data_IF_636581772491
#
_entry.id   IF_636581772491
#
_cell.length_a   1.000
_cell.length_b   1.000
_cell.length_c   1.000
_cell.angle_alpha   90.00
_cell.angle_beta   90.00
_cell.angle_gamma   90.00
#
_symmetry.space_group_name_H-M   'P 1'
#
loop_
_entity.id
_entity.type
_entity.pdbx_description
1 polymer ?
#
# COMPACT_ATOMS: atom_id res chain seq x y z
N UNK A 1 -5.80 -8.33 5.94
CA UNK A 1 -5.88 -6.79 6.52
C UNK A 1 -7.76 -6.57 6.57
N UNK A 2 -8.07 -5.45 7.43
CA UNK A 2 -9.74 -4.63 7.64
C UNK A 2 -9.34 -3.29 7.89
N UNK A 3 -9.84 -2.45 6.98
CA UNK A 3 -10.21 -1.08 7.38
C UNK A 3 -11.61 -0.77 7.98
N UNK A 4 -11.51 -0.23 8.70
CA UNK A 4 -12.83 0.54 9.33
C UNK A 4 -12.28 2.05 10.17
N UNK A 5 -13.06 2.82 9.26
CA UNK A 5 -12.91 4.14 9.51
C UNK A 5 -11.38 4.73 8.91
N UNK A 6 -10.44 5.24 10.10
CA UNK A 6 -9.22 5.72 10.25
C UNK A 6 -8.67 4.28 11.02
N UNK A 7 -8.85 3.24 11.03
CA UNK A 7 -8.07 2.49 11.77
C UNK A 7 -8.33 1.32 11.12
N UNK A 8 -6.92 0.28 11.00
CA UNK A 8 -6.47 -1.18 10.14
C UNK A 8 -6.51 -2.02 11.23
N UNK A 9 -6.71 -3.18 11.19
CA UNK A 9 -6.70 -4.27 11.83
C UNK A 9 -5.43 -5.38 11.09
N UNK A 10 -4.46 -5.40 11.63
CA UNK A 10 -2.99 -5.54 11.22
C UNK A 10 -2.75 -6.97 12.26
N UNK A 11 -1.50 -8.11 11.47
CA UNK A 11 -0.95 -8.73 12.06
C UNK A 11 0.73 -8.56 11.37
N UNK A 12 1.34 -8.19 12.92
CA UNK A 12 3.07 -7.53 12.72
C UNK A 12 3.68 -8.99 12.90
N UNK A 13 4.62 -8.99 12.35
CA UNK A 13 5.75 -9.77 12.91
C UNK A 13 6.85 -9.85 12.71
N UNK A 14 8.16 -10.06 13.76
CA UNK A 14 9.55 -9.58 13.40
C UNK A 14 10.05 -11.26 13.21
N UNK A 15 10.00 -11.99 12.44
CA UNK A 15 10.28 -13.45 12.49
C UNK A 15 11.40 -13.58 12.92
N UNK A 16 12.72 -12.62 12.96
CA UNK A 16 14.02 -12.68 13.37
C UNK A 16 14.40 -12.72 15.41
N UNK A 17 13.36 -11.63 15.54
CA UNK A 17 13.54 -11.01 17.46
C UNK A 17 12.10 -11.94 18.14
N UNK A 18 10.92 -11.85 17.16
CA UNK A 18 9.82 -12.06 18.02
C UNK A 18 8.86 -13.18 17.05
N UNK A 19 8.81 -14.23 17.51
CA UNK A 19 8.17 -15.58 16.95
C UNK A 19 6.41 -15.32 16.86
N UNK A 20 5.79 -14.71 17.66
CA UNK A 20 4.49 -14.07 18.51
C UNK A 20 3.99 -13.11 17.50
N UNK A 21 3.28 -13.52 16.50
CA UNK A 21 2.26 -12.22 15.49
C UNK A 21 1.42 -11.00 16.93
N UNK A 22 1.85 -9.95 16.55
CA UNK A 22 1.34 -9.32 17.58
C UNK A 22 0.08 -8.69 16.56
N UNK A 23 -1.19 -9.11 16.91
CA UNK A 23 -2.62 -8.73 16.13
C UNK A 23 -3.56 -7.75 16.62
N UNK A 24 -3.78 -6.83 15.77
CA UNK A 24 -4.58 -5.39 17.03
C UNK A 24 -5.14 -4.72 16.00
N UNK A 25 -5.47 -3.17 16.40
CA UNK A 25 -6.28 -2.27 15.73
C UNK A 25 -5.10 -0.93 15.66
N UNK A 26 -4.50 -0.59 14.26
CA UNK A 26 -3.65 0.48 14.69
C UNK A 26 -4.64 1.34 13.76
N UNK A 27 -4.21 2.99 13.87
CA UNK A 27 -4.12 4.02 12.67
C UNK A 27 -3.80 3.80 11.68
N UNK A 28 -4.75 4.05 10.79
CA UNK A 28 -4.23 4.06 9.27
C UNK A 28 -2.80 5.21 9.43
N UNK A 29 -3.36 6.08 9.30
CA UNK A 29 -2.07 7.32 9.43
C UNK A 29 -0.30 6.91 9.96
N UNK A 30 -0.29 5.03 10.57
CA UNK A 30 0.86 4.99 11.05
C UNK A 30 1.38 3.58 9.90
N UNK A 31 0.30 3.74 8.97
CA UNK A 31 0.33 2.71 7.75
C UNK A 31 1.01 3.17 6.63
N UNK A 32 1.68 2.19 6.22
CA UNK A 32 2.00 2.81 4.84
C UNK A 32 2.69 1.59 4.20
N UNK A 33 3.07 1.78 2.63
CA UNK A 33 3.33 0.84 1.72
C UNK A 33 3.88 1.38 0.48
N UNK A 34 5.30 0.63 0.39
CA UNK A 34 6.02 0.75 -0.79
C UNK A 34 5.48 -0.11 -2.23
N UNK A 35 5.94 1.04 -3.56
CA UNK A 35 5.86 -0.05 -4.38
C UNK A 35 7.05 -0.99 -4.76
N UNK A 36 6.71 -2.08 -5.39
CA UNK A 36 7.76 -2.80 -5.70
C UNK A 36 8.05 -2.31 -7.25
N UNK A 37 7.79 -1.53 -7.88
CA UNK A 37 8.05 -1.03 -9.31
C UNK A 37 8.68 0.39 -9.04
N UNK A 38 9.66 0.66 -9.22
CA UNK A 38 10.16 2.26 -8.90
C UNK A 38 10.29 2.97 -10.03
N UNK A 39 9.49 2.03 -11.46
CA UNK A 39 9.11 2.93 -12.76
C UNK A 39 7.98 3.88 -12.63
N UNK A 40 7.03 2.81 -13.05
CA UNK A 40 6.05 3.68 -13.02
C UNK A 40 4.71 2.34 -12.44
N UNK A 41 3.96 3.14 -11.59
CA UNK A 41 2.74 2.60 -10.76
C UNK A 41 1.42 2.41 -11.19
N UNK A 42 1.02 1.80 -11.66
CA UNK A 42 -0.81 1.54 -12.03
C UNK A 42 -1.60 1.67 -11.47
N UNK A 43 -2.42 2.54 -10.83
CA UNK A 43 -3.61 2.55 -9.62
C UNK A 43 -5.09 1.97 -10.48
N UNK A 44 -5.51 1.28 -10.11
CA UNK A 44 -6.89 0.82 -10.91
C UNK A 44 -7.83 1.48 -9.86
N UNK A 45 -9.41 1.40 -11.55
CA UNK A 45 -10.66 2.24 -10.51
C UNK A 45 -11.56 1.19 -9.48
N UNK A 46 -10.80 -0.30 -10.11
CA UNK A 46 -11.35 -1.33 -9.17
C UNK A 46 -10.29 -2.29 -8.58
N UNK A 47 -10.24 -2.95 -7.69
CA UNK A 47 -9.48 -4.15 -7.30
C UNK A 47 -9.90 -5.12 -8.19
N UNK A 48 -9.23 -4.60 -9.69
CA UNK A 48 -9.39 -6.14 -10.68
C UNK A 48 -8.72 -5.92 -11.59
N UNK A 49 -7.57 -6.12 -12.06
CA UNK A 49 -6.08 -6.20 -13.08
C UNK A 49 -7.09 -5.29 -14.79
N UNK A 50 -7.89 -6.33 -14.50
CA UNK A 50 -8.76 -5.90 -16.07
C UNK A 50 -9.79 -4.31 -15.79
N UNK A 51 -9.83 -3.67 -14.84
CA UNK A 51 -10.32 -2.93 -14.90
C UNK A 51 -9.57 -1.01 -15.13
N UNK A 52 -10.51 -0.43 -15.35
CA UNK A 52 -9.78 1.02 -15.88
C UNK A 52 -8.53 1.17 -15.39
N UNK A 53 -7.40 1.50 -15.78
CA UNK A 53 -6.16 2.45 -15.33
C UNK A 53 -7.06 4.05 -14.36
N UNK A 54 -7.11 4.21 -13.23
CA UNK A 54 -7.56 5.36 -13.20
C UNK A 54 -6.47 6.67 -12.35
N UNK A 55 -5.08 5.95 -12.35
CA UNK A 55 -3.49 7.18 -11.93
C UNK A 55 -2.33 6.39 -12.52
N UNK A 56 -1.41 6.83 -12.77
CA UNK A 56 0.02 6.49 -12.80
C UNK A 56 0.79 7.51 -12.05
N UNK A 57 1.50 7.01 -11.56
CA UNK A 57 2.70 7.22 -10.32
C UNK A 57 3.85 6.85 -11.05
N UNK A 58 4.24 8.55 -11.16
CA UNK A 58 6.07 8.24 -12.37
C UNK A 58 6.87 8.51 -11.37
N UNK A 59 8.14 6.83 -11.49
CA UNK A 59 9.00 7.04 -10.70
C UNK A 59 8.73 7.57 -8.98
N UNK A 60 7.69 6.64 -8.48
CA UNK A 60 7.67 7.04 -6.98
C UNK A 60 9.06 6.76 -5.79
N UNK A 61 9.18 8.49 -5.52
CA UNK A 61 10.32 8.28 -4.37
C UNK A 61 10.37 7.31 -3.32
N UNK A 62 11.39 7.60 -2.25
CA UNK A 62 11.07 7.18 -0.81
C UNK A 62 10.32 7.25 0.11
N UNK A 63 9.20 7.30 -0.04
CA UNK A 63 7.56 8.24 0.96
C UNK A 63 6.85 6.58 0.95
N UNK A 64 5.90 6.04 1.44
CA UNK A 64 5.06 5.40 1.39
C UNK A 64 4.13 5.58 1.30
N UNK A 65 3.00 4.88 0.32
CA UNK A 65 1.41 5.05 0.08
C UNK A 65 0.65 4.80 1.19
N UNK A 66 -0.05 6.09 1.46
CA UNK A 66 -0.81 6.11 2.71
C UNK A 66 -2.05 4.88 2.15
N UNK A 67 -2.48 4.04 2.69
CA UNK A 67 -3.59 3.19 3.14
C UNK A 67 -4.75 3.80 2.97
N UNK A 68 -6.01 3.66 2.26
CA UNK A 68 -7.28 4.22 2.39
C UNK A 68 -8.16 3.09 2.87
N UNK A 69 -8.02 2.59 1.98
CA UNK A 69 -9.22 1.10 2.06
C UNK A 69 -8.68 -0.31 1.87
N UNK A 70 -9.20 -1.64 1.49
CA UNK A 70 -8.50 -2.92 1.17
C UNK A 70 -9.97 -3.89 0.60
N UNK A 71 -10.02 -4.40 -0.31
CA UNK A 71 -10.74 -5.52 -0.85
C UNK A 71 -9.84 -6.76 -1.19
N UNK A 72 -10.19 -7.67 -0.34
CA UNK A 72 -9.26 -8.55 -0.59
C UNK A 72 -7.82 -8.51 -0.23
N UNK A 73 -6.62 -8.87 -1.39
CA UNK A 73 -5.46 -8.72 -1.02
C UNK A 73 -5.02 -6.70 -1.86
N UNK A 74 -6.31 -6.35 -2.46
CA UNK A 74 -6.22 -5.07 -2.99
C UNK A 74 -6.21 -4.21 -1.92
N UNK A 75 -5.03 -3.11 -2.18
CA UNK A 75 -5.02 -1.70 -1.13
C UNK A 75 -5.61 -0.57 -1.97
N UNK A 76 -6.63 0.14 -1.65
CA UNK A 76 -6.93 1.26 -2.16
C UNK A 76 -5.81 2.45 -1.56
N UNK A 77 -5.01 3.28 -1.99
CA UNK A 77 -3.79 4.07 -1.67
C UNK A 77 -4.15 5.75 -2.45
N UNK A 78 -3.24 6.56 -1.33
CA UNK A 78 -2.99 7.88 -2.14
C UNK A 78 -1.63 8.04 -2.03
N UNK A 79 -1.23 8.66 -2.75
CA UNK A 79 0.32 9.05 -2.67
C UNK A 79 0.39 10.42 -3.41
N UNK A 80 1.59 11.09 -3.09
CA UNK A 80 1.77 12.04 -3.44
C UNK A 80 3.06 12.64 -4.69
N UNK A 81 2.55 12.61 -5.91
CA UNK A 81 3.18 12.17 -7.26
C UNK A 81 4.56 13.63 -6.88
N UNK A 82 6.05 13.42 -7.61
CA UNK A 82 6.85 14.07 -8.07
C UNK A 82 6.18 15.74 -8.81
N UNK A 83 4.94 15.24 -9.58
CA UNK A 83 4.05 16.53 -10.46
C UNK A 83 3.41 17.52 -8.70
N UNK A 84 3.56 16.95 -7.63
CA UNK A 84 2.66 17.67 -6.48
C UNK A 84 1.21 17.10 -6.69
N UNK A 85 0.78 16.16 -7.35
CA UNK A 85 -0.69 15.72 -7.26
C UNK A 85 -1.07 14.59 -6.66
N UNK A 86 -1.83 14.75 -5.56
CA UNK A 86 -2.88 13.40 -5.35
C UNK A 86 -2.89 12.43 -6.05
N UNK A 87 -2.70 11.35 -5.93
CA UNK A 87 -3.27 10.07 -7.21
C UNK A 87 -3.49 9.49 -6.02
N UNK A 88 -4.69 8.46 -6.21
CA UNK A 88 -5.25 7.42 -6.04
C UNK A 88 -5.83 6.86 -6.49
N UNK A 89 -6.04 5.56 -6.26
CA UNK A 89 -6.51 3.97 -6.82
C UNK A 89 -6.14 3.03 -6.30
N UNK A 90 -6.69 1.49 -6.83
CA UNK A 90 -6.37 0.00 -6.30
C UNK A 90 -4.89 0.05 -6.72
N UNK A 91 -3.97 -0.30 -5.59
CA UNK A 91 -2.88 -1.07 -5.99
C UNK A 91 -2.95 -2.87 -6.04
N UNK A 92 -2.60 -2.84 -7.49
CA UNK A 92 -2.33 -4.57 -7.10
C UNK A 92 -1.74 -5.72 -5.92
N UNK A 93 -2.12 -6.41 -5.62
CA UNK A 93 -1.10 -7.73 -4.59
C UNK A 93 0.41 -7.11 -4.88
N UNK A 94 0.17 -7.51 -6.29
CA UNK A 94 2.00 -7.77 -6.81
C UNK A 94 2.98 -7.00 -7.01
N UNK A 95 2.23 -5.47 -6.97
CA UNK A 95 2.93 -4.03 -6.77
C UNK A 95 2.99 -3.86 -5.43
N UNK A 96 2.74 -4.21 -4.39
CA UNK A 96 2.51 -4.48 -2.97
C UNK A 96 4.32 -4.58 -2.07
N UNK A 97 4.84 -3.58 -1.38
CA UNK A 97 5.86 -4.16 -0.60
C UNK A 97 5.80 -3.82 0.78
N UNK A 98 5.80 -4.65 1.48
CA UNK A 98 5.41 -4.41 3.13
C UNK A 98 6.33 -4.55 3.70
N UNK A 99 7.80 -4.13 3.40
CA UNK A 99 9.29 -4.19 3.88
C UNK A 99 9.83 -2.68 3.81
N UNK A 100 10.20 -2.19 4.96
CA UNK A 100 10.33 -0.50 4.78
C UNK A 100 11.97 -0.60 4.86
N UNK A 101 13.06 -1.94 5.08
CA UNK A 101 13.98 -1.84 5.14
C UNK A 101 14.95 -2.49 3.63
N UNK A 102 13.82 -3.07 3.42
CA UNK A 102 14.60 -3.63 1.63
C UNK A 102 13.69 -3.99 0.59
N UNK A 103 14.18 -3.77 -0.51
CA UNK A 103 12.94 -4.12 -1.78
C UNK A 103 12.60 -5.26 -1.98
N UNK A 104 11.05 -5.40 -1.92
CA UNK A 104 10.63 -6.54 -1.89
C UNK A 104 11.12 -6.83 -3.52
N UNK A 105 12.16 -8.20 -4.16
CA UNK A 105 12.69 -8.46 -5.27
C UNK A 105 12.01 -10.01 -5.25
#
# INVERSE_FOLDING_TARGET
MSVKGKKAYVSASKILHDTIPKIGWIETKYLGIYATDWTNVKLYSHPNINSKVKSIIIRPEWYPFNILKCKGNWLYVSYLDGDGVIKEGWLPPDNQCSNPYSTCN
#
